data_IF_386292916880
#
_entry.id   IF_386292916880
#
_cell.length_a   1.000
_cell.length_b   1.000
_cell.length_c   1.000
_cell.angle_alpha   90.00
_cell.angle_beta   90.00
_cell.angle_gamma   90.00
#
_symmetry.space_group_name_H-M   'P 1'
#
loop_
_entity.id
_entity.type
_entity.pdbx_description
1 polymer ?
#
# COMPACT_ATOMS: atom_id res chain seq x y z
N UNK A 1 1.89 4.92 -16.73
CA UNK A 1 2.12 6.15 -15.94
C UNK A 1 1.46 5.91 -14.35
N UNK A 2 0.45 5.27 -14.79
CA UNK A 2 -0.11 4.50 -13.54
C UNK A 2 0.95 3.33 -12.58
N UNK A 3 1.31 2.53 -13.48
CA UNK A 3 2.80 1.61 -12.98
C UNK A 3 3.66 1.69 -12.46
N UNK A 4 4.10 3.09 -12.91
CA UNK A 4 5.51 4.03 -12.13
C UNK A 4 5.27 4.34 -11.02
N UNK A 5 4.21 5.08 -11.01
CA UNK A 5 3.97 5.64 -9.87
C UNK A 5 3.55 4.64 -8.85
N UNK A 6 2.79 3.29 -8.83
CA UNK A 6 2.63 2.18 -7.88
C UNK A 6 4.26 1.99 -7.74
N UNK A 7 4.62 1.55 -8.45
CA UNK A 7 6.03 1.00 -8.62
C UNK A 7 6.72 2.29 -7.83
N UNK A 8 6.97 3.43 -7.61
CA UNK A 8 7.72 3.99 -6.56
C UNK A 8 7.39 4.37 -5.32
N UNK A 9 5.80 4.46 -5.42
CA UNK A 9 5.45 4.29 -4.22
C UNK A 9 5.45 2.60 -3.35
N UNK A 10 5.84 1.90 -3.76
CA UNK A 10 5.92 0.25 -3.76
C UNK A 10 7.05 -0.06 -3.20
N UNK A 11 8.01 0.67 -4.12
CA UNK A 11 9.95 0.61 -3.53
C UNK A 11 9.84 1.21 -2.54
N UNK A 12 9.20 2.28 -2.33
CA UNK A 12 8.87 3.36 -1.08
C UNK A 12 9.01 2.62 0.24
N UNK A 13 7.36 1.94 0.32
CA UNK A 13 6.76 0.60 1.09
C UNK A 13 7.62 0.34 1.50
N UNK A 14 8.56 -0.97 0.69
CA UNK A 14 9.56 -2.01 1.21
C UNK A 14 10.74 -0.93 1.58
N UNK A 15 11.76 -0.05 1.12
CA UNK A 15 12.41 1.06 1.73
C UNK A 15 11.96 0.86 3.35
N UNK A 16 10.77 1.62 3.68
CA UNK A 16 10.48 1.91 4.76
C UNK A 16 10.17 1.01 5.30
N UNK A 17 9.23 -0.03 5.26
CA UNK A 17 9.38 -1.36 5.99
C UNK A 17 10.53 -1.67 6.50
N UNK A 18 12.23 -1.96 5.38
CA UNK A 18 13.07 -2.30 6.07
C UNK A 18 13.30 -1.56 6.99
N UNK A 19 13.33 -0.57 6.81
CA UNK A 19 14.24 0.81 7.72
C UNK A 19 13.02 0.50 9.22
N UNK A 20 11.93 0.30 9.25
CA UNK A 20 11.53 -0.07 10.45
C UNK A 20 11.62 -1.16 11.03
N UNK A 21 12.33 -2.25 10.32
CA UNK A 21 12.31 -3.59 11.02
C UNK A 21 13.89 -3.25 11.40
N UNK A 22 14.89 -2.21 11.01
CA UNK A 22 16.42 -2.76 11.03
C UNK A 22 16.38 -1.64 12.49
N UNK A 23 15.55 -0.44 12.14
CA UNK A 23 15.83 0.72 13.36
C UNK A 23 14.35 1.41 13.57
N UNK A 24 13.26 0.47 14.50
CA UNK A 24 12.57 0.93 14.87
C UNK A 24 12.65 2.37 15.71
N UNK A 25 13.38 2.64 16.64
CA UNK A 25 13.57 3.86 17.24
C UNK A 25 13.39 5.18 16.73
N UNK A 26 14.59 5.37 16.09
CA UNK A 26 14.82 5.93 14.34
C UNK A 26 13.16 6.61 13.87
N UNK A 27 12.61 5.54 13.70
CA UNK A 27 11.37 5.96 12.68
C UNK A 27 10.47 6.66 13.59
N UNK A 28 10.04 5.96 14.79
CA UNK A 28 9.13 6.51 15.82
C UNK A 28 9.41 7.82 16.30
N UNK A 29 10.89 8.17 16.43
CA UNK A 29 11.21 9.66 16.64
C UNK A 29 10.77 10.41 15.76
N UNK A 30 11.34 9.98 14.27
CA UNK A 30 11.21 10.85 12.98
C UNK A 30 9.02 11.55 13.07
N UNK A 31 8.42 10.16 13.36
CA UNK A 31 7.16 10.22 12.96
C UNK A 31 6.48 11.36 14.35
N UNK A 32 7.25 10.89 15.07
CA UNK A 32 6.95 12.13 16.27
C UNK A 32 7.47 13.53 16.06
N UNK A 33 8.40 13.93 15.06
CA UNK A 33 8.56 15.16 14.48
C UNK A 33 7.95 15.43 13.74
N UNK A 34 7.52 14.41 12.90
CA UNK A 34 6.49 15.02 11.48
C UNK A 34 5.03 15.50 11.77
N UNK A 35 4.91 14.70 13.00
CA UNK A 35 3.96 15.35 14.02
C UNK A 35 3.62 16.25 14.73
N UNK A 36 4.70 17.26 14.50
CA UNK A 36 5.12 18.56 15.16
C UNK A 36 4.99 18.14 16.91
N UNK A 37 5.32 17.05 17.40
CA UNK A 37 5.93 16.86 19.14
C UNK A 37 6.75 17.07 19.61
N UNK A 38 5.86 18.12 20.79
CA UNK A 38 6.67 18.92 21.90
C UNK A 38 8.32 17.96 22.02
N UNK A 39 8.00 16.80 22.31
CA UNK A 39 8.92 15.64 22.53
C UNK A 39 9.25 14.92 21.81
N UNK A 40 10.79 14.22 20.87
CA UNK A 40 11.05 12.98 20.06
C UNK A 40 11.67 11.93 21.36
N UNK A 41 11.50 12.61 22.27
CA UNK A 41 12.46 11.60 23.31
C UNK A 41 11.39 10.02 23.14
N UNK A 42 12.05 8.83 23.54
CA UNK A 42 11.21 7.16 23.70
C UNK A 42 11.22 7.37 24.99
N UNK A 43 11.53 7.98 25.87
CA UNK A 43 11.78 7.36 27.44
C UNK A 43 9.96 6.78 27.46
N UNK A 44 10.66 5.66 28.06
CA UNK A 44 9.91 5.19 29.02
C UNK A 44 8.86 3.96 27.85
N UNK A 45 9.24 3.75 26.29
CA UNK A 45 9.06 3.17 25.52
C UNK A 45 9.39 1.80 26.22
N UNK A 46 8.95 0.53 26.34
CA UNK A 46 9.45 -0.67 26.43
C UNK A 46 9.83 -1.38 25.28
N UNK A 47 10.88 -2.24 25.37
CA UNK A 47 11.18 -2.53 24.51
C UNK A 47 10.34 -3.87 23.58
N UNK A 48 9.50 -4.22 23.94
CA UNK A 48 8.03 -4.74 23.47
C UNK A 48 7.51 -4.13 22.34
N UNK A 49 7.38 -2.91 23.05
CA UNK A 49 6.49 -1.82 22.21
C UNK A 49 7.36 -1.39 20.70
N UNK A 50 8.85 -1.73 21.13
CA UNK A 50 9.36 -1.79 19.61
C UNK A 50 9.48 -2.92 18.63
N UNK A 51 9.15 -4.12 19.57
CA UNK A 51 9.15 -5.33 18.63
C UNK A 51 7.66 -5.34 18.22
N UNK A 52 6.31 -4.73 18.61
CA UNK A 52 4.94 -4.72 18.06
C UNK A 52 4.69 -3.87 17.01
N UNK A 53 5.77 -2.26 17.05
CA UNK A 53 5.98 -1.58 16.36
C UNK A 53 6.24 -1.90 15.25
N UNK A 54 7.53 -3.10 15.27
CA UNK A 54 8.72 -4.03 13.69
C UNK A 54 7.73 -4.76 13.36
N UNK A 55 7.18 -5.15 14.18
CA UNK A 55 6.15 -6.71 13.19
C UNK A 55 4.97 -6.29 12.44
N UNK A 56 4.08 -4.72 13.35
CA UNK A 56 2.96 -4.82 12.64
C UNK A 56 3.52 -3.63 11.49
N UNK A 57 3.98 -2.36 11.83
CA UNK A 57 4.23 -1.03 10.82
C UNK A 57 5.35 -1.56 10.06
N UNK A 58 6.71 -2.23 10.51
CA UNK A 58 7.82 -2.50 9.41
C UNK A 58 7.16 -3.68 8.15
N UNK A 59 6.42 -4.82 9.33
CA UNK A 59 6.08 -6.15 8.21
C UNK A 59 5.24 -5.54 7.60
N UNK A 60 4.15 -4.89 7.81
CA UNK A 60 2.79 -4.65 7.26
C UNK A 60 3.28 -3.45 5.94
N UNK A 61 4.38 -2.65 6.06
CA UNK A 61 4.72 -1.71 4.90
C UNK A 61 5.65 -2.18 4.07
N UNK A 62 6.20 -3.51 4.54
CA UNK A 62 7.03 -4.33 3.32
C UNK A 62 6.81 -5.03 2.77
N UNK A 63 4.89 -6.14 3.12
CA UNK A 63 4.16 -6.86 2.55
C UNK A 63 3.52 -5.93 1.74
N UNK A 64 3.18 -4.86 1.91
CA UNK A 64 2.38 -4.08 1.08
C UNK A 64 3.24 -3.64 -0.31
N UNK A 65 4.45 -3.27 -0.59
CA UNK A 65 5.59 -3.07 -0.97
C UNK A 65 5.73 -3.80 -2.04
N UNK A 66 5.86 -5.60 -1.60
CA UNK A 66 6.35 -6.35 -2.12
C UNK A 66 5.34 -7.33 -2.92
N UNK A 67 4.15 -6.91 -2.33
CA UNK A 67 2.75 -7.76 -2.81
C UNK A 67 2.38 -6.90 -4.21
N UNK A 68 2.64 -5.82 -3.88
CA UNK A 68 2.52 -4.32 -4.74
C UNK A 68 2.89 -4.95 -6.02
N UNK A 69 4.34 -4.73 -5.52
CA UNK A 69 5.54 -5.08 -7.00
C UNK A 69 5.38 -5.93 -7.66
N UNK A 70 5.00 -7.56 -6.88
CA UNK A 70 4.95 -8.72 -7.36
C UNK A 70 3.46 -8.59 -8.36
N UNK A 71 2.28 -7.84 -7.79
CA UNK A 71 0.66 -7.48 -8.44
C UNK A 71 1.18 -6.79 -9.89
N UNK A 72 2.02 -5.88 -9.88
CA UNK A 72 2.15 -5.23 -10.83
C UNK A 72 3.07 -5.70 -12.14
N UNK A 73 3.42 -6.88 -11.88
CA UNK A 73 4.49 -7.58 -12.60
C UNK A 73 3.79 -9.07 -13.69
N UNK A 74 2.73 -8.96 -13.24
CA UNK A 74 2.19 -10.32 -14.12
C UNK A 74 0.36 -9.94 -13.88
N UNK A 75 -0.58 -10.00 -15.11
CA UNK A 75 -1.85 -10.25 -15.16
C UNK A 75 -2.04 -11.24 -14.28
N UNK A 76 -1.59 -12.36 -13.96
CA UNK A 76 -2.04 -13.01 -12.81
C UNK A 76 -2.31 -13.56 -11.68
N UNK A 77 -1.83 -11.66 -11.61
CA UNK A 77 -1.70 -11.24 -9.85
C UNK A 77 -2.92 -10.01 -9.66
N UNK A 78 -3.57 -9.76 -11.29
CA UNK A 78 -4.53 -8.69 -11.01
C UNK A 78 -5.59 -8.63 -9.77
N UNK A 79 -6.05 -9.62 -9.45
CA UNK A 79 -6.99 -10.03 -8.44
C UNK A 79 -6.41 -9.24 -7.08
N UNK A 80 -5.09 -9.66 -7.03
CA UNK A 80 -4.69 -8.94 -5.70
C UNK A 80 -4.20 -7.67 -5.18
N UNK A 81 -4.89 -6.85 -6.70
CA UNK A 81 -4.73 -5.30 -6.36
C UNK A 81 -5.98 -4.71 -5.84
N UNK A 82 -7.26 -5.31 -5.92
CA UNK A 82 -8.28 -4.73 -5.50
C UNK A 82 -8.29 -4.96 -4.06
N UNK A 83 -7.84 -6.15 -3.22
CA UNK A 83 -7.43 -6.14 -1.42
C UNK A 83 -6.51 -5.00 -1.25
N UNK A 84 -5.35 -5.18 -1.76
CA UNK A 84 -4.20 -4.01 -1.60
C UNK A 84 -4.98 -3.08 -1.63
N UNK A 85 -5.69 -2.20 -2.81
CA UNK A 85 -6.62 -1.14 -3.15
C UNK A 85 -7.60 -0.39 -1.70
N UNK A 86 -8.02 -2.12 -1.26
CA UNK A 86 -8.86 -1.74 0.13
C UNK A 86 -8.21 -1.46 1.63
N UNK A 87 -7.00 -1.85 1.68
CA UNK A 87 -6.34 -1.90 3.01
C UNK A 87 -5.84 -0.58 3.16
N UNK A 88 -5.04 0.27 1.96
CA UNK A 88 -4.63 1.59 1.54
C UNK A 88 -5.94 2.54 2.08
N UNK A 89 -7.20 2.10 1.27
CA UNK A 89 -7.99 3.41 1.41
C UNK A 89 -8.72 3.08 3.37
N UNK A 90 -8.54 2.01 3.81
CA UNK A 90 -8.63 1.73 5.24
C UNK A 90 -7.90 2.41 6.34
N UNK A 91 -6.29 2.54 5.71
CA UNK A 91 -5.36 3.18 6.29
C UNK A 91 -5.54 4.80 6.13
N UNK A 92 -6.01 5.56 4.71
CA UNK A 92 -6.49 6.77 4.54
C UNK A 92 -7.94 6.89 5.69
N UNK A 93 -9.04 6.16 6.00
CA UNK A 93 -9.98 6.27 6.49
C UNK A 93 -9.59 6.43 8.21
N UNK A 94 -8.93 5.40 8.27
CA UNK A 94 -8.32 5.71 9.89
C UNK A 94 -7.17 6.93 10.17
N UNK A 95 -6.69 7.77 9.03
CA UNK A 95 -5.83 8.78 9.19
C UNK A 95 -6.94 10.10 9.34
N UNK A 96 -7.72 9.91 8.37
CA UNK A 96 -8.90 10.69 8.62
C UNK A 96 -10.19 10.89 10.09
N UNK A 97 -10.29 10.07 10.13
CA UNK A 97 -10.93 9.80 11.82
C UNK A 97 -10.07 9.93 12.89
N UNK A 98 -8.66 10.08 13.02
CA UNK A 98 -7.40 10.22 13.67
C UNK A 98 -7.90 12.11 13.85
N UNK A 99 -7.92 12.86 12.24
CA UNK A 99 -7.68 14.34 12.59
C UNK A 99 -9.48 15.22 12.60
N UNK A 100 -10.25 14.20 12.72
CA UNK A 100 -11.24 14.21 13.77
C UNK A 100 -11.12 14.43 15.00
N UNK A 101 -10.75 13.42 15.43
CA UNK A 101 -11.06 12.90 16.87
C UNK A 101 -9.79 13.98 17.65
N UNK A 102 -8.82 14.20 17.23
CA UNK A 102 -7.03 14.04 17.60
C UNK A 102 -6.79 15.68 17.20
N UNK A 103 -7.39 16.00 16.06
CA UNK A 103 -7.15 17.30 15.47
C UNK A 103 -6.39 17.59 14.08
N UNK A 104 -5.73 18.53 13.59
CA UNK A 104 -5.44 18.75 12.27
C UNK A 104 -4.00 18.74 12.32
N UNK A 105 -3.76 17.85 11.88
CA UNK A 105 -2.00 17.57 11.52
C UNK A 105 -1.41 17.55 10.13
N UNK A 106 -0.63 18.27 9.84
CA UNK A 106 0.12 18.15 7.96
C UNK A 106 0.38 16.94 7.43
N UNK A 107 1.02 15.99 8.53
CA UNK A 107 1.34 15.07 8.02
C UNK A 107 0.33 13.82 7.84
N UNK A 108 -1.05 14.16 8.33
CA UNK A 108 -1.89 12.72 8.63
C UNK A 108 -2.52 13.33 7.44
N UNK A 109 -2.98 14.63 7.24
CA UNK A 109 -3.52 15.29 6.08
C UNK A 109 -2.31 14.65 4.07
N UNK A 110 -1.33 14.65 4.59
CA UNK A 110 -0.81 14.33 2.90
C UNK A 110 -0.48 12.71 2.90
N UNK A 111 -0.01 12.26 3.92
CA UNK A 111 -0.16 10.60 3.85
C UNK A 111 -1.23 9.87 3.61
N UNK A 112 -2.61 10.92 4.19
CA UNK A 112 -3.90 10.12 3.54
C UNK A 112 -4.48 10.46 2.41
N UNK A 113 -3.95 11.51 1.83
CA UNK A 113 -4.26 11.93 0.44
C UNK A 113 -3.20 10.85 -0.94
N UNK A 114 -1.84 10.66 -0.10
CA UNK A 114 -0.93 9.37 -0.83
C UNK A 114 -2.01 8.04 -0.68
N UNK A 115 -2.16 7.80 0.56
CA UNK A 115 -2.88 6.55 0.90
C UNK A 115 -4.14 6.36 -0.16
N UNK A 116 -5.69 7.71 -0.22
CA UNK A 116 -6.24 7.46 -1.51
C UNK A 116 -5.94 7.54 -2.66
N UNK A 117 -4.67 7.78 -3.49
CA UNK A 117 -4.58 8.17 -4.65
C UNK A 117 -3.91 6.79 -4.68
N UNK A 118 -2.86 6.05 -3.91
CA UNK A 118 -2.51 5.04 -4.29
C UNK A 118 -3.62 4.06 -4.11
N UNK A 119 -4.83 3.67 -3.23
CA UNK A 119 -5.88 2.98 -3.44
C UNK A 119 -6.58 3.00 -5.25
N UNK A 120 -7.02 4.36 -5.23
CA UNK A 120 -7.56 4.51 -6.68
C UNK A 120 -6.86 4.16 -7.95
N UNK A 121 -5.76 4.19 -7.98
CA UNK A 121 -4.27 3.76 -8.68
C UNK A 121 -4.21 2.40 -8.79
N UNK A 122 -4.40 2.23 -7.89
CA UNK A 122 -4.43 0.10 -7.56
C UNK A 122 -6.10 -0.54 -7.93
N UNK A 123 -7.08 0.47 -8.14
CA UNK A 123 -8.28 0.07 -8.13
C UNK A 123 -8.27 -0.34 -9.65
N UNK A 124 -8.44 1.12 -10.52
CA UNK A 124 -8.36 1.17 -11.74
C UNK A 124 -6.98 0.59 -12.57
N UNK A 125 -6.11 0.21 -11.62
CA UNK A 125 -4.81 -0.79 -12.95
C UNK A 125 -5.68 -2.44 -12.48
N UNK A 126 -6.09 -2.64 -11.56
CA UNK A 126 -6.63 -3.36 -11.37
C UNK A 126 -7.93 -4.20 -12.36
N UNK A 127 -8.71 -3.61 -12.38
CA UNK A 127 -9.84 -3.49 -13.85
C UNK A 127 -9.27 -3.51 -14.70
N UNK A 128 -8.49 -2.24 -15.14
CA UNK A 128 -8.01 -2.97 -16.41
C UNK A 128 -7.57 -3.88 -16.66
N UNK A 129 -6.20 -4.58 -15.75
CA UNK A 129 -6.28 -5.77 -15.96
C UNK A 129 -7.11 -7.06 -16.13
N UNK A 130 -8.38 -6.96 -15.73
CA UNK A 130 -8.93 -7.85 -15.38
C UNK A 130 -9.96 -7.76 -16.64
N UNK A 131 -10.12 -6.71 -17.25
CA UNK A 131 -10.88 -6.20 -18.43
C UNK A 131 -9.88 -7.16 -19.68
N UNK A 132 -8.60 -6.73 -19.68
CA UNK A 132 -7.80 -7.33 -20.33
C UNK A 132 -7.98 -8.69 -20.45
N UNK A 133 -7.69 -9.45 -19.24
CA UNK A 133 -8.18 -10.68 -19.33
C UNK A 133 -9.37 -11.60 -19.74
N UNK A 134 -10.42 -11.05 -19.52
CA UNK A 134 -11.70 -11.47 -19.69
C UNK A 134 -11.65 -11.12 -21.34
N UNK A 135 -11.17 -10.25 -22.00
CA UNK A 135 -11.07 -9.96 -23.53
C UNK A 135 -10.44 -10.61 -24.49
N UNK A 136 -9.18 -11.17 -23.47
CA UNK A 136 -8.28 -12.00 -24.18
C UNK A 136 -8.62 -13.62 -24.10
N UNK A 137 -9.28 -14.30 -22.89
CA UNK A 137 -10.38 -15.30 -22.96
C UNK A 137 -10.80 -15.95 -23.78
N UNK A 138 -12.30 -14.35 -24.16
CA UNK A 138 -13.20 -14.57 -24.99
C UNK A 138 -12.66 -14.83 -26.35
N UNK A 139 -11.56 -14.14 -26.57
CA UNK A 139 -10.70 -14.51 -27.93
C UNK A 139 -10.67 -15.83 -28.31
N UNK A 140 -10.13 -16.99 -27.20
CA UNK A 140 -9.45 -17.72 -27.03
C UNK A 140 -10.28 -18.56 -27.06
N UNK A 141 -11.69 -18.37 -26.60
CA UNK A 141 -12.97 -19.42 -26.82
C UNK A 141 -13.63 -19.16 -28.16
N UNK A 142 -13.59 -18.04 -28.57
CA UNK A 142 -13.80 -18.31 -30.92
C UNK A 142 -13.01 -18.53 -31.12
N UNK A 143 -11.59 -18.58 -30.94
CA UNK A 143 -10.69 -19.17 -31.79
C UNK A 143 -11.02 -20.79 -31.87
N UNK A 144 -11.63 -21.33 -30.69
CA UNK A 144 -11.83 -22.84 -30.68
C UNK A 144 -13.30 -23.19 -31.03
N UNK A 145 -14.34 -22.38 -30.96
CA UNK A 145 -15.49 -22.66 -31.36
C UNK A 145 -15.20 -22.75 -32.76
N UNK A 146 -14.56 -21.25 -33.63
CA UNK A 146 -14.25 -21.28 -35.00
C UNK A 146 -13.55 -22.87 -35.85
N UNK A 147 -12.50 -23.39 -34.67
CA UNK A 147 -11.78 -24.75 -35.03
C UNK A 147 -12.37 -26.49 -35.47
N UNK A 148 -13.87 -26.10 -34.23
CA UNK A 148 -14.31 -27.06 -34.25
C UNK A 148 -15.65 -27.37 -35.40
N UNK A 149 -15.85 -26.19 -35.96
CA UNK A 149 -17.05 -25.79 -36.99
C UNK A 149 -16.52 -25.96 -38.61
N UNK A 150 -15.35 -26.18 -38.61
CA UNK A 150 -14.41 -26.16 -39.85
C UNK A 150 -14.57 -28.09 -40.42
#
# INVERSE_FOLDING_TARGET
MIVIFLTIISVFNVGFGVWVLVNPPQVMEMMLEWQGSLSTSLDGVLPATTGEFRAVFGGMFLMLGLTTLRALRSPRYAEWLQPLAWIFLGLALARFSSLILEGVATYTIVAGIIEVATAWMLGVHAQRLLQLREEGDDHLEDEHEEEYEA
#
